data_IF_589886824278
#
_entry.id   IF_589886824278
#
_cell.length_a   1.000
_cell.length_b   1.000
_cell.length_c   1.000
_cell.angle_alpha   90.00
_cell.angle_beta   90.00
_cell.angle_gamma   90.00
#
_symmetry.space_group_name_H-M   'P 1'
#
loop_
_entity.id
_entity.type
_entity.pdbx_description
1 polymer ?
#
# COMPACT_ATOMS: atom_id res chain seq x y z
N UNK A 1 -0.56 -14.99 -4.22
CA UNK A 1 0.06 -13.61 -4.92
C UNK A 1 -0.19 -12.35 -4.22
N UNK A 2 -1.54 -11.84 -5.05
CA UNK A 2 -2.29 -10.74 -4.75
C UNK A 2 -2.20 -10.42 -2.92
N UNK A 3 -3.08 -11.52 -2.15
CA UNK A 3 -3.19 -11.66 -0.75
C UNK A 3 -2.29 -11.32 -0.24
N UNK A 4 -0.84 -11.75 -0.03
CA UNK A 4 0.10 -12.19 0.43
C UNK A 4 0.91 -10.65 0.41
N UNK A 5 1.11 -9.87 -0.98
CA UNK A 5 1.72 -8.39 -1.45
C UNK A 5 0.45 -7.86 -0.27
N UNK A 6 -1.02 -7.81 -0.53
CA UNK A 6 -1.63 -7.35 0.83
C UNK A 6 -1.32 -7.20 1.81
N UNK A 7 -1.06 -8.49 2.27
CA UNK A 7 -0.91 -9.05 3.81
C UNK A 7 0.33 -8.08 4.49
N UNK A 8 1.82 -8.14 3.18
CA UNK A 8 2.63 -7.36 3.71
C UNK A 8 2.23 -5.63 4.24
N UNK A 9 1.83 -5.20 3.13
CA UNK A 9 2.18 -4.07 2.83
C UNK A 9 0.74 -3.34 3.89
N UNK A 10 -0.34 -3.81 4.42
CA UNK A 10 -1.39 -3.99 4.91
C UNK A 10 -1.00 -4.35 6.45
N UNK A 11 -0.07 -4.97 6.58
CA UNK A 11 0.49 -5.49 8.09
C UNK A 11 1.38 -4.30 8.59
N UNK A 12 2.64 -4.13 7.66
CA UNK A 12 3.18 -2.79 8.05
C UNK A 12 2.69 -1.37 8.17
N UNK A 13 1.41 -1.03 7.46
CA UNK A 13 0.68 -0.13 7.50
C UNK A 13 0.27 -0.47 8.76
N UNK A 14 -0.66 -1.38 9.07
CA UNK A 14 -1.42 -0.96 9.85
C UNK A 14 -0.68 -0.99 11.60
N UNK A 15 0.75 -1.33 11.66
CA UNK A 15 1.82 -1.28 12.51
C UNK A 15 2.13 0.52 12.66
N UNK A 16 2.50 0.84 11.58
CA UNK A 16 2.73 2.05 11.41
C UNK A 16 2.05 3.35 11.86
N UNK A 17 0.62 2.34 11.38
CA UNK A 17 -0.44 3.75 11.76
C UNK A 17 -0.83 3.37 13.18
N UNK A 18 -0.47 2.34 14.13
CA UNK A 18 -0.65 2.13 16.05
C UNK A 18 0.15 3.54 16.41
N UNK A 19 1.45 2.91 15.93
CA UNK A 19 2.72 3.76 16.28
C UNK A 19 2.53 5.42 16.15
N UNK A 20 2.06 5.96 14.54
CA UNK A 20 1.75 6.92 14.49
C UNK A 20 0.90 7.77 15.34
N UNK A 21 -0.75 6.95 15.89
CA UNK A 21 -1.52 7.29 16.55
C UNK A 21 -1.18 7.58 18.03
N UNK A 22 -0.49 6.65 18.60
CA UNK A 22 -0.08 6.83 20.00
C UNK A 22 0.80 7.64 20.33
N UNK A 23 1.86 7.52 19.44
CA UNK A 23 3.53 8.49 19.17
C UNK A 23 3.50 9.77 18.83
N UNK A 24 3.23 9.43 17.14
CA UNK A 24 3.76 10.48 16.60
C UNK A 24 2.51 11.95 16.54
N UNK A 25 1.36 11.49 16.74
CA UNK A 25 0.23 12.40 16.89
C UNK A 25 0.44 13.53 17.68
N UNK A 26 0.60 12.79 18.84
CA UNK A 26 0.94 13.81 20.20
C UNK A 26 2.11 15.02 20.23
N UNK A 27 2.81 14.74 19.60
CA UNK A 27 4.41 15.10 19.51
C UNK A 27 4.24 16.24 18.51
N UNK A 28 4.13 15.94 17.22
CA UNK A 28 4.18 16.50 15.69
C UNK A 28 2.90 16.99 15.04
N UNK A 29 1.32 16.74 15.98
CA UNK A 29 0.32 17.04 15.36
C UNK A 29 -0.27 15.81 13.98
N UNK A 30 -1.47 16.04 13.75
CA UNK A 30 -1.79 15.07 12.33
C UNK A 30 -1.47 15.34 11.37
N UNK A 31 -1.34 16.36 11.00
CA UNK A 31 -0.74 16.46 9.43
C UNK A 31 0.87 16.07 9.23
N UNK A 32 1.60 16.35 10.24
CA UNK A 32 3.13 15.85 9.96
C UNK A 32 3.02 14.15 10.01
N UNK A 33 2.37 13.97 11.13
CA UNK A 33 2.39 12.43 11.56
C UNK A 33 2.07 11.75 10.47
N UNK A 34 0.98 11.94 9.55
CA UNK A 34 1.08 11.48 8.30
C UNK A 34 1.47 11.35 7.49
N UNK A 35 2.30 12.99 7.10
CA UNK A 35 3.15 12.60 6.27
C UNK A 35 4.52 12.63 6.06
N UNK A 36 4.98 12.08 7.68
CA UNK A 36 6.19 11.04 8.26
C UNK A 36 6.21 9.38 7.45
N UNK A 37 4.87 9.21 7.92
CA UNK A 37 4.13 7.79 7.49
C UNK A 37 4.40 7.00 6.01
N UNK A 38 4.37 8.02 5.10
CA UNK A 38 4.05 8.22 3.67
C UNK A 38 5.79 7.85 3.32
N UNK A 39 6.59 7.85 3.61
CA UNK A 39 8.30 8.02 2.91
C UNK A 39 8.29 5.79 3.59
N UNK A 40 7.86 5.83 4.91
CA UNK A 40 8.16 4.45 5.37
C UNK A 40 7.19 3.91 4.31
N UNK A 41 5.93 3.92 4.55
CA UNK A 41 4.74 3.28 3.10
C UNK A 41 5.38 2.93 1.73
N UNK A 42 6.42 4.22 1.18
CA UNK A 42 6.20 3.79 0.35
C UNK A 42 7.69 2.78 0.19
N UNK A 43 8.83 2.89 1.06
CA UNK A 43 9.77 1.08 1.63
C UNK A 43 8.84 0.28 1.10
N UNK A 44 8.06 0.20 2.10
CA UNK A 44 6.97 -0.79 2.42
C UNK A 44 6.78 -1.35 1.23
N UNK A 45 6.27 -0.50 0.65
CA UNK A 45 5.49 -1.15 -0.84
C UNK A 45 7.04 -2.00 -1.81
N UNK A 46 7.83 -1.01 -2.01
CA UNK A 46 8.76 -1.42 -2.95
C UNK A 46 9.34 -2.39 -2.58
N UNK A 47 10.14 -2.81 -1.14
CA UNK A 47 10.31 -4.23 -0.76
C UNK A 47 9.40 -4.98 -0.64
N UNK A 48 8.05 -4.90 -1.00
CA UNK A 48 7.46 -5.72 -0.64
C UNK A 48 7.08 -6.49 -2.15
N UNK A 49 6.91 -5.01 -3.20
CA UNK A 49 7.09 -5.40 -4.44
C UNK A 49 8.03 -6.27 -4.97
N UNK A 50 9.53 -5.73 -4.70
CA UNK A 50 10.21 -6.43 -4.82
C UNK A 50 10.38 -7.85 -4.52
N UNK A 51 10.28 -8.30 -3.62
CA UNK A 51 10.23 -9.52 -2.73
C UNK A 51 9.04 -10.19 -3.58
N UNK A 52 7.92 -10.46 -3.69
CA UNK A 52 7.21 -10.68 -4.98
C UNK A 52 7.28 -11.06 -6.27
N UNK A 53 7.79 -10.10 -6.93
CA UNK A 53 8.74 -10.23 -8.11
C UNK A 53 9.39 -11.32 -8.33
N UNK A 54 10.11 -10.95 -7.03
CA UNK A 54 11.48 -12.08 -7.32
C UNK A 54 11.17 -13.29 -7.18
N UNK A 55 10.21 -13.90 -6.00
CA UNK A 55 9.25 -14.60 -5.92
C UNK A 55 9.17 -15.54 -6.62
N UNK A 56 8.14 -14.96 -7.35
CA UNK A 56 7.37 -15.38 -8.31
C UNK A 56 7.79 -15.57 -9.73
N UNK A 57 9.02 -14.70 -10.18
CA UNK A 57 9.74 -14.60 -11.46
C UNK A 57 10.28 -16.20 -11.55
N UNK A 58 10.36 -16.84 -10.66
CA UNK A 58 10.33 -18.58 -10.64
C UNK A 58 9.23 -19.22 -11.68
N UNK A 59 8.29 -19.06 -11.04
CA UNK A 59 6.47 -19.99 -11.49
C UNK A 59 5.62 -18.71 -12.34
N UNK A 60 5.67 -17.74 -12.63
CA UNK A 60 5.51 -17.18 -13.88
C UNK A 60 6.58 -16.88 -14.66
N UNK A 61 6.18 -17.81 -16.03
CA UNK A 61 7.15 -17.45 -17.53
C UNK A 61 7.26 -15.57 -17.41
N UNK A 62 9.04 -15.08 -17.77
CA UNK A 62 8.76 -13.71 -17.61
C UNK A 62 7.95 -13.15 -18.78
N UNK A 63 7.17 -13.48 -19.81
CA UNK A 63 6.37 -12.69 -20.82
C UNK A 63 4.97 -12.40 -20.08
N UNK A 64 4.07 -13.04 -19.03
CA UNK A 64 2.69 -12.61 -18.96
C UNK A 64 2.81 -11.01 -17.52
N UNK A 65 3.20 -10.29 -18.91
CA UNK A 65 3.41 -8.67 -17.99
C UNK A 65 1.62 -8.36 -17.29
N UNK A 66 0.76 -8.55 -18.00
CA UNK A 66 -0.75 -8.67 -17.46
C UNK A 66 -0.72 -9.46 -16.43
N UNK A 67 -0.20 -10.64 -15.68
CA UNK A 67 -0.41 -11.36 -14.69
C UNK A 67 0.24 -10.27 -13.28
N UNK A 68 0.91 -9.87 -13.31
CA UNK A 68 1.86 -8.85 -12.25
C UNK A 68 0.55 -7.53 -12.22
N UNK A 69 0.35 -7.10 -13.40
CA UNK A 69 -1.18 -5.98 -12.95
C UNK A 69 -1.84 -6.05 -12.45
N UNK A 70 -2.67 -7.46 -12.49
CA UNK A 70 -4.01 -8.46 -11.68
C UNK A 70 -3.06 -8.65 -10.00
N UNK A 71 -1.92 -8.85 -9.58
CA UNK A 71 -1.69 -8.62 -8.38
C UNK A 71 -1.66 -7.55 -7.84
N UNK A 72 -1.50 -6.62 -8.33
CA UNK A 72 -1.52 -5.39 -7.78
C UNK A 72 -3.00 -4.59 -7.75
N UNK A 73 -3.75 -4.74 -8.69
CA UNK A 73 -5.40 -4.65 -8.72
C UNK A 73 -5.94 -5.24 -7.69
N UNK A 74 -5.53 -6.10 -7.42
CA UNK A 74 -6.70 -7.36 -6.63
C UNK A 74 -6.05 -6.95 -5.32
N UNK A 75 -4.80 -6.83 -4.93
CA UNK A 75 -4.01 -6.36 -3.80
C UNK A 75 -4.61 -4.78 -3.36
N UNK A 76 -4.51 -4.10 -4.03
CA UNK A 76 -5.18 -2.61 -3.94
C UNK A 76 -6.97 -2.76 -3.39
N UNK A 77 -7.57 -3.36 -4.44
CA UNK A 77 -8.71 -3.83 -4.16
C UNK A 77 -9.48 -3.90 -2.43
N UNK A 78 -8.24 -5.21 -2.06
CA UNK A 78 -7.81 -6.09 -0.67
C UNK A 78 -7.69 -5.12 0.43
N UNK A 79 -6.96 -3.73 0.00
CA UNK A 79 -6.51 -3.00 1.17
C UNK A 79 -7.38 -2.03 1.08
N UNK A 80 -8.52 -1.66 0.14
CA UNK A 80 -9.27 -0.37 0.12
C UNK A 80 -10.46 -1.10 0.92
N UNK A 81 -10.61 -2.38 0.54
CA UNK A 81 -11.73 -3.42 1.48
C UNK A 81 -11.63 -3.43 2.87
N UNK A 82 -10.08 -3.15 3.62
CA UNK A 82 -9.99 -3.48 4.67
C UNK A 82 -9.87 -2.62 5.61
N UNK A 83 -9.14 -1.34 4.53
CA UNK A 83 -9.26 -0.09 5.08
C UNK A 83 -10.69 0.86 5.39
N UNK A 84 -11.74 0.15 5.04
CA UNK A 84 -12.96 0.33 4.86
C UNK A 84 -13.61 0.06 6.07
N UNK A 85 -13.08 -1.57 6.02
CA UNK A 85 -13.35 -2.37 7.53
C UNK A 85 -13.29 -2.38 8.80
N UNK A 86 -11.81 -1.71 8.37
CA UNK A 86 -11.11 -1.28 10.04
C UNK A 86 -11.87 0.31 10.36
N UNK A 87 -12.37 1.47 9.14
CA UNK A 87 -12.73 2.31 9.58
C UNK A 87 -14.12 2.80 10.01
N UNK A 88 -15.00 1.51 9.42
CA UNK A 88 -16.55 1.20 10.16
C UNK A 88 -16.20 0.46 11.56
N UNK A 89 -15.36 -0.53 11.50
CA UNK A 89 -15.51 -1.48 12.80
C UNK A 89 -14.77 -0.68 14.30
N UNK A 90 -13.83 -0.33 13.69
CA UNK A 90 -12.40 0.35 14.85
C UNK A 90 -12.81 1.74 14.82
N UNK A 91 -13.36 2.63 14.07
CA UNK A 91 -13.76 3.75 14.73
C UNK A 91 -14.87 4.48 14.08
N UNK A 92 -16.08 3.75 13.86
CA UNK A 92 -17.31 3.94 13.88
C UNK A 92 -17.73 5.14 12.38
N UNK A 93 -16.94 5.01 11.52
CA UNK A 93 -17.23 5.82 10.35
C UNK A 93 -17.75 5.10 9.16
N UNK A 94 -18.53 6.13 8.42
CA UNK A 94 -19.27 5.80 7.15
C UNK A 94 -18.61 5.28 5.82
N UNK A 95 -18.87 4.33 5.13
CA UNK A 95 -17.78 4.31 4.18
C UNK A 95 -17.34 5.69 2.92
N UNK A 96 -17.52 6.35 2.99
CA UNK A 96 -17.43 8.38 2.73
C UNK A 96 -16.58 8.87 3.38
N UNK A 97 -16.98 8.38 4.56
CA UNK A 97 -15.76 9.21 5.74
C UNK A 97 -14.43 8.34 5.96
N UNK A 98 -14.46 7.08 5.69
CA UNK A 98 -13.45 6.10 5.55
C UNK A 98 -12.20 6.79 4.29
N UNK A 99 -12.97 6.97 3.25
CA UNK A 99 -12.80 7.31 2.22
C UNK A 99 -11.85 8.74 2.06
N UNK A 100 -13.24 9.74 2.26
CA UNK A 100 -13.13 10.90 1.71
C UNK A 100 -12.99 11.91 2.40
N UNK A 101 -12.59 11.63 4.44
CA UNK A 101 -12.22 12.26 5.36
C UNK A 101 -11.02 12.77 5.61
N UNK A 102 -9.93 12.36 4.91
CA UNK A 102 -8.51 12.69 4.66
C UNK A 102 -8.10 14.24 4.42
N UNK A 103 -7.46 14.43 5.10
CA UNK A 103 -6.67 15.88 5.09
C UNK A 103 -6.16 16.19 3.27
N UNK A 104 -6.33 17.60 2.76
CA UNK A 104 -5.97 17.35 1.49
C UNK A 104 -4.80 17.40 1.03
N UNK A 105 -4.41 17.69 1.90
CA UNK A 105 -2.42 17.66 1.42
C UNK A 105 -2.19 15.83 1.67
N UNK A 106 -2.31 15.22 3.34
CA UNK A 106 -2.02 13.76 3.29
C UNK A 106 -2.33 13.34 2.59
N UNK A 107 -4.04 13.30 1.91
CA UNK A 107 -4.93 12.57 1.34
C UNK A 107 -4.37 12.04 0.02
N UNK A 108 -3.94 13.23 -0.58
CA UNK A 108 -3.33 13.64 -2.07
C UNK A 108 -2.07 12.38 -1.93
N UNK A 109 -1.53 13.04 -1.26
CA UNK A 109 -0.19 11.93 -1.04
C UNK A 109 -0.18 10.33 -1.13
N UNK A 110 -1.27 10.03 0.17
CA UNK A 110 -2.28 8.87 0.37
C UNK A 110 -2.48 8.06 -1.13
N UNK A 111 -3.53 8.80 -2.06
CA UNK A 111 -3.81 8.22 -3.10
C UNK A 111 -3.16 8.12 -4.54
N UNK A 112 -1.84 9.14 -4.52
CA UNK A 112 -0.79 8.49 -5.21
C UNK A 112 0.10 7.82 -4.73
N UNK A 113 0.46 7.10 -3.27
CA UNK A 113 1.17 5.65 -2.95
C UNK A 113 -0.11 5.12 -3.08
N UNK A 114 -1.24 4.84 -3.12
CA UNK A 114 -1.65 3.53 -3.99
C UNK A 114 -2.15 3.12 -4.91
N UNK A 115 -1.83 4.70 -6.15
CA UNK A 115 -1.49 4.39 -7.95
C UNK A 115 0.03 3.46 -7.64
N UNK A 116 1.20 4.23 -6.71
CA UNK A 116 2.61 3.81 -7.08
C UNK A 116 1.80 1.91 -6.46
N UNK A 117 1.32 1.66 -5.53
CA UNK A 117 0.87 0.04 -4.44
C UNK A 117 0.56 -1.00 -5.65
N UNK A 118 -0.19 -0.28 -6.59
CA UNK A 118 -0.89 -1.29 -7.23
C UNK A 118 -0.14 -1.04 -8.52
N UNK A 119 0.56 -0.02 -9.10
CA UNK A 119 1.50 -0.24 -10.20
C UNK A 119 2.86 -1.29 -9.76
N UNK A 120 3.55 -0.58 -8.59
CA UNK A 120 4.41 -1.41 -8.11
C UNK A 120 5.42 -2.94 -8.55
N UNK A 121 4.28 -3.66 -8.50
CA UNK A 121 5.03 -5.38 -9.01
C UNK A 121 5.00 -4.83 -10.41
N UNK A 122 4.45 -4.41 -11.72
CA UNK A 122 4.37 -4.50 -13.27
C UNK A 122 5.81 -3.35 -13.05
N UNK A 123 6.01 -2.56 -12.31
CA UNK A 123 6.75 -1.90 -12.67
C UNK A 123 8.30 -2.49 -12.47
N UNK A 124 8.36 -3.01 -11.53
CA UNK A 124 9.65 -3.68 -10.74
C UNK A 124 10.00 -5.07 -12.11
N UNK A 125 8.85 -5.71 -12.29
CA UNK A 125 8.80 -6.78 -13.63
C UNK A 125 9.28 -6.16 -14.45
N UNK A 126 9.06 -5.00 -15.34
CA UNK A 126 9.59 -4.88 -16.45
C UNK A 126 10.93 -4.14 -16.56
N UNK A 127 11.45 -3.70 -15.06
CA UNK A 127 12.73 -3.22 -15.23
C UNK A 127 13.74 -4.64 -15.13
N UNK A 128 13.17 -5.57 -14.45
CA UNK A 128 14.02 -7.31 -14.61
C UNK A 128 14.17 -7.59 -15.53
N UNK A 129 13.06 -7.42 -16.47
CA UNK A 129 13.26 -8.06 -18.15
C UNK A 129 13.89 -7.13 -18.95
N UNK A 130 13.96 -5.76 -18.61
CA UNK A 130 15.36 -5.11 -19.67
C UNK A 130 16.97 -5.53 -19.31
N UNK A 131 16.95 -5.82 -17.98
CA UNK A 131 18.40 -6.15 -17.37
C UNK A 131 18.86 -7.41 -18.37
N UNK A 132 17.97 -8.39 -18.51
CA UNK A 132 18.34 -9.95 -18.83
C UNK A 132 18.48 -9.73 -20.49
#
# INVERSE_FOLDING_TARGET
MGILYFGLVFGAGFGLGIVRTIWLVPWLGNRWAELLEMPFMLMVIILSAQWIVKTTSRELKANENLGYLGVGILALACLLAAEVAVGIGLRGMSITQALLARDPISGTVYYLLLLVYALMPWLWAKRLQSLN
#
